data_IF_316359071555
#
_entry.id   IF_316359071555
#
_cell.length_a   1.000
_cell.length_b   1.000
_cell.length_c   1.000
_cell.angle_alpha   90.00
_cell.angle_beta   90.00
_cell.angle_gamma   90.00
#
_symmetry.space_group_name_H-M   'P 1'
#
loop_
_entity.id
_entity.type
_entity.pdbx_description
1 polymer ?
#
# COMPACT_ATOMS: atom_id res chain seq x y z
N UNK A 1 -13.82 0.70 -38.11
CA UNK A 1 -12.32 0.14 -38.02
C UNK A 1 -11.51 0.36 -36.74
N UNK A 2 -11.32 1.76 -36.20
CA UNK A 2 -10.79 2.44 -35.04
C UNK A 2 -11.24 1.86 -33.66
N UNK A 3 -12.37 1.86 -33.43
CA UNK A 3 -13.13 0.45 -32.27
C UNK A 3 -12.11 -0.58 -32.37
N UNK A 4 -12.04 -1.77 -33.25
CA UNK A 4 -11.65 -2.47 -33.13
C UNK A 4 -10.25 -2.61 -32.66
N UNK A 5 -9.48 -2.04 -33.18
CA UNK A 5 -7.92 -1.80 -32.55
C UNK A 5 -8.02 -1.29 -31.45
N UNK A 6 -8.98 -0.31 -30.69
CA UNK A 6 -9.30 -0.02 -29.21
C UNK A 6 -9.27 -1.41 -28.36
N UNK A 7 -10.51 -2.13 -28.72
CA UNK A 7 -10.67 -3.54 -28.00
C UNK A 7 -9.69 -4.39 -28.22
N UNK A 8 -8.77 -4.43 -29.06
CA UNK A 8 -7.55 -5.37 -29.79
C UNK A 8 -6.50 -4.78 -28.42
N UNK A 9 -5.85 -3.26 -28.49
CA UNK A 9 -5.31 -3.36 -27.34
C UNK A 9 -5.71 -3.29 -26.08
N UNK A 10 -6.63 -3.13 -25.38
CA UNK A 10 -7.34 -3.49 -24.12
C UNK A 10 -7.31 -4.82 -23.64
N UNK A 11 -7.09 -5.30 -24.66
CA UNK A 11 -7.70 -7.19 -24.39
C UNK A 11 -5.83 -7.12 -24.53
N UNK A 12 -5.00 -6.68 -24.96
CA UNK A 12 -3.75 -7.06 -25.06
C UNK A 12 -3.00 -6.52 -23.42
N UNK A 13 -3.50 -5.05 -23.55
CA UNK A 13 -3.26 -4.55 -22.04
C UNK A 13 -3.82 -5.43 -20.95
N UNK A 14 -4.70 -6.12 -20.62
CA UNK A 14 -5.51 -6.73 -19.86
C UNK A 14 -4.94 -8.17 -19.36
N UNK A 15 -4.23 -8.78 -20.78
CA UNK A 15 -3.77 -10.22 -20.35
C UNK A 15 -2.05 -9.65 -20.09
N UNK A 16 -1.37 -8.64 -20.33
CA UNK A 16 0.03 -8.44 -19.56
C UNK A 16 -0.56 -7.93 -17.82
N UNK A 17 -1.33 -7.19 -17.92
CA UNK A 17 -1.86 -7.49 -16.81
C UNK A 17 -2.09 -7.76 -15.64
N UNK A 18 -2.82 -9.03 -16.33
CA UNK A 18 -2.73 -10.12 -15.87
C UNK A 18 -1.75 -11.11 -15.03
N UNK A 19 -1.20 -11.24 -15.83
CA UNK A 19 0.58 -11.83 -15.55
C UNK A 19 1.27 -10.92 -14.84
N UNK A 20 1.16 -9.79 -15.03
CA UNK A 20 1.90 -8.46 -13.79
C UNK A 20 1.47 -8.90 -12.12
N UNK A 21 0.33 -9.40 -12.08
CA UNK A 21 -0.77 -9.15 -11.12
C UNK A 21 -0.44 -10.79 -10.87
N UNK A 22 -0.09 -11.68 -11.07
CA UNK A 22 0.00 -13.18 -10.84
C UNK A 22 1.51 -12.98 -10.06
N UNK A 23 2.75 -12.23 -10.87
CA UNK A 23 3.88 -12.43 -10.54
C UNK A 23 4.11 -11.53 -9.53
N UNK A 24 3.11 -10.38 -8.69
CA UNK A 24 3.03 -9.29 -7.64
C UNK A 24 2.60 -10.19 -6.48
N UNK A 25 1.40 -11.18 -6.96
CA UNK A 25 0.64 -11.41 -6.05
C UNK A 25 1.73 -12.63 -5.37
N UNK A 26 2.52 -13.26 -6.21
CA UNK A 26 3.28 -14.91 -5.90
C UNK A 26 4.68 -13.93 -4.94
N UNK A 27 4.97 -12.30 -5.48
CA UNK A 27 5.93 -12.27 -4.23
C UNK A 27 5.41 -11.28 -2.85
N UNK A 28 3.60 -11.16 -3.15
CA UNK A 28 3.49 -10.82 -1.57
C UNK A 28 3.17 -11.31 -0.88
N UNK A 29 2.51 -13.13 -1.39
CA UNK A 29 2.19 -14.09 -0.80
C UNK A 29 3.14 -14.88 -0.02
N UNK A 30 4.63 -14.52 -0.27
CA UNK A 30 5.67 -15.16 0.97
C UNK A 30 6.11 -14.17 1.81
N UNK A 31 6.24 -14.90 2.80
CA UNK A 31 6.77 -13.82 4.11
C UNK A 31 7.61 -12.99 3.72
N UNK A 32 7.75 -11.55 4.63
CA UNK A 32 8.45 -10.68 4.20
C UNK A 32 9.87 -11.28 4.32
N UNK A 33 10.08 -11.85 5.35
CA UNK A 33 11.62 -12.60 5.47
C UNK A 33 12.06 -13.38 4.46
N UNK A 34 11.33 -14.02 3.72
CA UNK A 34 11.65 -14.96 2.46
C UNK A 34 11.94 -14.65 1.20
N UNK A 35 11.25 -12.96 1.11
CA UNK A 35 11.17 -12.42 -0.14
C UNK A 35 12.67 -12.02 -0.27
N UNK A 36 12.95 -12.61 -1.68
CA UNK A 36 14.43 -12.47 -2.43
C UNK A 36 14.51 -11.11 -3.17
N UNK A 37 15.66 -10.08 -3.25
CA UNK A 37 15.64 -9.14 -4.00
C UNK A 37 15.07 -8.94 -5.45
N UNK A 38 14.92 -10.18 -5.72
CA UNK A 38 14.12 -10.50 -7.19
C UNK A 38 12.50 -9.97 -7.13
N UNK A 39 12.10 -10.70 -5.85
CA UNK A 39 11.00 -10.01 -5.04
C UNK A 39 10.60 -8.87 -5.02
N UNK A 40 11.76 -8.20 -3.96
CA UNK A 40 11.60 -6.84 -3.92
C UNK A 40 11.55 -5.58 -5.22
N UNK A 41 12.37 -6.14 -6.29
CA UNK A 41 12.46 -5.55 -7.21
C UNK A 41 11.25 -5.53 -8.24
N UNK A 42 10.08 -6.59 -8.11
CA UNK A 42 9.19 -6.86 -8.69
C UNK A 42 8.21 -5.84 -7.66
N UNK A 43 8.66 -5.52 -6.57
CA UNK A 43 7.34 -5.16 -5.88
C UNK A 43 7.47 -3.39 -5.61
N UNK A 44 8.77 -3.15 -6.01
CA UNK A 44 9.32 -1.63 -5.94
C UNK A 44 8.63 -1.20 -7.37
N UNK A 45 8.89 -2.16 -8.73
CA UNK A 45 8.33 -1.58 -9.83
C UNK A 45 6.53 -1.15 -9.91
N UNK A 46 5.55 -2.29 -9.24
CA UNK A 46 4.93 -2.40 -8.77
C UNK A 46 3.95 -0.97 -8.00
N UNK A 47 4.75 -0.77 -7.20
CA UNK A 47 4.76 0.62 -6.13
C UNK A 47 4.35 1.65 -6.44
N UNK A 48 5.60 1.83 -8.00
CA UNK A 48 5.87 3.00 -8.60
C UNK A 48 4.68 3.44 -8.77
N UNK A 49 3.59 2.51 -9.58
CA UNK A 49 2.52 2.92 -10.25
C UNK A 49 1.04 3.16 -9.06
N UNK A 50 1.43 3.25 -7.98
CA UNK A 50 0.12 3.62 -6.94
C UNK A 50 0.68 5.09 -6.26
N UNK A 51 -0.60 5.78 -6.66
CA UNK A 51 -0.28 7.16 -6.36
C UNK A 51 0.16 6.76 -4.43
N UNK A 52 -0.29 6.20 -3.61
CA UNK A 52 -0.11 6.09 -2.61
C UNK A 52 1.37 6.31 -2.06
N UNK A 53 2.25 5.84 -2.66
CA UNK A 53 3.70 5.59 -2.78
C UNK A 53 4.39 6.60 -3.19
N UNK A 54 3.64 7.57 -4.56
CA UNK A 54 4.26 8.63 -5.04
C UNK A 54 5.29 9.66 -4.94
N UNK A 55 5.35 9.99 -2.97
CA UNK A 55 5.85 11.16 -2.44
C UNK A 55 7.32 10.13 -1.66
N UNK A 56 7.26 9.03 -2.12
CA UNK A 56 8.07 8.63 -1.36
C UNK A 56 9.82 8.20 -1.96
N UNK A 57 10.80 8.58 -1.23
CA UNK A 57 12.07 7.83 -2.09
C UNK A 57 12.09 6.81 -2.50
N UNK A 58 12.98 5.98 -3.43
CA UNK A 58 13.28 4.71 -3.40
C UNK A 58 13.66 3.86 -2.63
N UNK A 59 14.50 4.38 -1.80
CA UNK A 59 14.94 3.85 -0.34
C UNK A 59 13.55 3.59 0.79
N UNK A 60 13.00 4.63 1.33
CA UNK A 60 11.72 4.28 1.71
C UNK A 60 11.08 3.49 0.52
N UNK A 61 10.84 3.18 -0.06
CA UNK A 61 9.91 2.22 -0.79
C UNK A 61 10.07 0.65 -0.65
N UNK A 62 11.38 1.14 -0.91
CA UNK A 62 12.11 -0.52 -0.92
C UNK A 62 11.89 -1.52 0.45
N UNK A 63 12.27 -0.01 1.48
CA UNK A 63 12.34 -0.42 3.12
C UNK A 63 10.87 -0.91 3.69
N UNK A 64 9.97 -0.30 2.84
CA UNK A 64 8.38 -0.94 3.04
C UNK A 64 8.08 -2.11 2.42
N UNK A 65 8.75 -2.25 0.58
CA UNK A 65 8.49 -3.15 0.39
C UNK A 65 8.81 -4.57 1.06
N UNK A 66 9.91 -4.41 2.02
CA UNK A 66 10.84 -5.74 2.35
C UNK A 66 9.58 -6.11 3.87
N UNK A 67 8.73 -4.99 4.41
CA UNK A 67 7.77 -5.56 5.29
C UNK A 67 6.32 -5.40 5.21
N UNK A 68 5.91 -5.47 4.17
CA UNK A 68 4.84 -5.05 3.50
C UNK A 68 3.71 -6.76 3.87
N UNK A 69 2.51 -6.69 4.70
CA UNK A 69 2.05 -8.17 4.73
C UNK A 69 1.00 -8.31 3.44
N UNK A 70 0.18 -8.91 2.92
CA UNK A 70 -0.15 -9.21 2.07
C UNK A 70 -1.90 -9.47 2.70
N UNK A 71 -3.30 -8.78 2.28
CA UNK A 71 -4.19 -9.31 2.94
C UNK A 71 -5.12 -9.56 2.06
N UNK A 72 -5.96 -10.37 1.77
CA UNK A 72 -7.03 -10.78 0.58
C UNK A 72 -8.79 -11.43 1.72
N UNK A 73 -9.63 -10.28 0.76
CA UNK A 73 -10.72 -10.38 1.28
C UNK A 73 -11.65 -11.24 0.69
N UNK A 74 -12.08 -12.25 0.49
CA UNK A 74 -12.80 -12.81 -0.91
C UNK A 74 -14.23 -12.21 -1.13
N UNK A 75 -15.04 -12.09 -0.41
CA UNK A 75 -16.40 -11.63 -0.29
C UNK A 75 -16.18 -10.18 0.05
N UNK A 76 -17.50 -9.38 -0.66
CA UNK A 76 -17.94 -8.20 -0.38
C UNK A 76 -18.97 -8.16 0.42
N UNK A 77 -19.18 -7.11 0.75
CA UNK A 77 -19.92 -7.07 2.57
C UNK A 77 -19.19 -6.99 3.53
N UNK A 78 -17.52 -7.54 3.35
CA UNK A 78 -16.79 -8.25 4.79
C UNK A 78 -16.63 -6.73 5.57
N UNK A 79 -16.76 -6.79 6.72
CA UNK A 79 -15.75 -5.58 7.52
C UNK A 79 -14.41 -5.74 7.48
N UNK A 80 -13.99 -4.77 6.96
CA UNK A 80 -12.33 -4.03 7.17
C UNK A 80 -12.17 -3.63 8.21
N UNK A 81 -12.96 -2.58 8.68
CA UNK A 81 -12.28 -1.67 9.91
C UNK A 81 -13.81 -1.30 10.57
N UNK A 82 -13.89 -1.36 11.88
CA UNK A 82 -14.78 -1.16 12.39
C UNK A 82 -15.13 0.35 12.59
N UNK A 83 -16.15 1.17 13.31
CA UNK A 83 -15.30 2.84 13.39
C UNK A 83 -15.36 2.61 14.89
N UNK A 84 -14.47 3.20 15.22
CA UNK A 84 -13.65 3.37 16.30
C UNK A 84 -12.56 2.47 16.96
N UNK A 85 -12.47 1.64 15.72
CA UNK A 85 -11.33 0.54 15.78
C UNK A 85 -9.61 1.49 16.04
N UNK A 86 -9.21 1.08 16.54
CA UNK A 86 -7.66 1.75 17.07
C UNK A 86 -6.69 1.40 15.47
N UNK A 87 -6.21 2.84 15.05
CA UNK A 87 -5.38 2.49 13.81
C UNK A 87 -3.95 1.79 14.49
N UNK A 88 -4.13 0.81 13.64
CA UNK A 88 -2.23 -0.02 13.76
C UNK A 88 -1.25 0.38 12.78
N UNK A 89 -2.14 0.14 11.28
CA UNK A 89 -1.85 -0.11 10.23
C UNK A 89 -1.91 0.87 9.36
N UNK A 90 -0.90 0.98 8.33
CA UNK A 90 -1.07 1.54 6.75
C UNK A 90 -1.71 1.06 5.99
N UNK A 91 -2.83 0.65 5.26
CA UNK A 91 -3.10 -0.17 4.08
C UNK A 91 -3.34 0.53 2.30
N UNK A 92 -2.57 0.23 1.73
CA UNK A 92 -2.78 0.26 0.35
C UNK A 92 -3.96 -0.52 -0.25
N UNK A 93 -5.04 -0.06 -1.16
CA UNK A 93 -5.94 -1.05 -1.96
C UNK A 93 -5.16 -1.49 -3.36
N UNK A 94 -5.22 -2.63 -3.86
CA UNK A 94 -4.32 -2.99 -5.05
C UNK A 94 -5.34 -3.74 -5.36
N UNK A 95 -6.59 -4.06 -5.12
CA UNK A 95 -7.60 -4.41 -6.41
C UNK A 95 -8.89 -5.02 -5.12
N UNK A 96 -9.58 -4.27 -5.56
CA UNK A 96 -11.33 -4.55 -5.86
C UNK A 96 -11.52 -2.80 -5.13
N UNK A 97 -12.93 -2.68 -3.97
CA UNK A 97 -13.03 -1.17 -3.61
C UNK A 97 -13.75 -1.65 -2.26
N UNK A 98 -14.15 -0.44 -1.29
CA UNK A 98 -14.16 -0.66 -0.56
C UNK A 98 -15.05 0.74 0.15
N UNK A 99 -16.26 0.83 0.71
CA UNK A 99 -17.04 2.02 1.19
C UNK A 99 -16.87 2.25 2.32
N UNK A 100 -16.93 3.13 3.27
CA UNK A 100 -16.74 3.39 4.59
C UNK A 100 -18.20 4.35 4.89
N UNK A 101 -18.94 4.09 5.38
CA UNK A 101 -20.49 4.56 6.07
C UNK A 101 -20.16 5.01 7.95
N UNK A 102 -19.55 6.28 7.59
CA UNK A 102 -19.90 6.92 9.21
C UNK A 102 -21.12 7.51 9.53
N UNK A 103 -21.38 7.08 10.94
CA UNK A 103 -22.81 7.51 11.73
C UNK A 103 -23.28 8.99 11.39
N UNK A 104 -22.12 9.74 11.40
CA UNK A 104 -22.22 11.59 10.91
C UNK A 104 -22.41 12.17 9.86
N UNK A 105 -22.02 11.27 8.95
CA UNK A 105 -22.36 11.59 7.40
C UNK A 105 -22.88 10.86 6.80
N UNK A 106 -24.05 11.08 6.24
CA UNK A 106 -25.58 10.30 4.97
C UNK A 106 -24.67 10.39 3.76
N UNK A 107 -23.34 10.13 3.76
CA UNK A 107 -22.37 10.38 2.34
C UNK A 107 -21.20 9.29 2.74
N UNK A 108 -22.04 7.95 1.62
CA UNK A 108 -20.93 7.21 1.64
C UNK A 108 -19.77 7.85 1.28
N UNK A 109 -18.46 7.07 1.40
CA UNK A 109 -16.98 7.48 0.92
C UNK A 109 -16.36 5.97 0.78
N UNK A 110 -16.21 6.34 -0.71
CA UNK A 110 -15.73 5.14 -1.47
C UNK A 110 -14.31 5.49 -1.95
N UNK A 111 -13.51 4.14 -1.31
CA UNK A 111 -11.82 4.07 -1.96
C UNK A 111 -11.75 2.64 -2.93
N UNK A 112 -10.78 2.85 -3.80
CA UNK A 112 -10.51 2.24 -4.73
C UNK A 112 -9.23 1.78 -5.00
N UNK A 113 -8.80 0.79 -5.84
CA UNK A 113 -7.56 0.68 -6.21
C UNK A 113 -6.74 1.50 -6.35
N UNK A 114 -5.34 1.86 -5.67
CA UNK A 114 -4.65 2.91 -5.60
C UNK A 114 -4.43 3.74 -4.55
N UNK A 115 -5.62 3.99 -3.30
CA UNK A 115 -6.10 4.63 -2.15
C UNK A 115 -5.37 4.09 -1.38
N UNK A 116 -5.04 4.92 -0.34
CA UNK A 116 -4.56 4.02 1.01
C UNK A 116 -5.41 4.80 2.22
N UNK A 117 -5.31 3.58 2.94
CA UNK A 117 -6.17 4.43 4.14
C UNK A 117 -5.40 3.93 5.64
N UNK A 118 -5.90 4.02 7.12
CA UNK A 118 -5.15 3.61 8.31
C UNK A 118 -4.33 4.95 8.71
N UNK A 119 -3.58 4.36 9.14
CA UNK A 119 -2.52 5.56 9.73
C UNK A 119 -1.48 5.58 9.42
N UNK A 120 -0.86 7.20 9.45
CA UNK A 120 0.17 8.10 9.16
C UNK A 120 1.15 7.96 10.13
N UNK A 121 2.30 7.57 10.38
CA UNK A 121 3.32 7.56 11.78
C UNK A 121 2.55 8.68 12.22
N UNK A 122 2.73 8.55 13.59
CA UNK A 122 2.35 9.18 15.19
C UNK A 122 2.85 8.66 16.24
N UNK A 123 2.90 9.02 17.08
CA UNK A 123 2.58 8.83 18.77
C UNK A 123 1.80 8.55 19.37
N UNK A 124 0.47 9.47 18.72
CA UNK A 124 -0.85 9.19 19.08
C UNK A 124 -1.72 7.87 18.98
N UNK A 125 -2.37 7.68 19.70
CA UNK A 125 -3.45 7.08 19.48
C UNK A 125 -4.70 7.56 18.56
N UNK A 126 -5.11 7.18 17.11
CA UNK A 126 -5.95 7.33 16.27
C UNK A 126 -7.07 6.49 16.11
N UNK A 127 -8.17 6.57 15.90
CA UNK A 127 -9.51 5.39 15.65
C UNK A 127 -10.02 5.91 14.35
N UNK A 128 -10.53 4.89 13.50
CA UNK A 128 -10.97 4.63 12.36
C UNK A 128 -12.82 5.64 12.76
N UNK A 129 -12.68 6.52 11.81
CA UNK A 129 -14.52 6.84 11.72
C UNK A 129 -15.20 6.04 10.54
N UNK A 130 -16.51 5.70 10.89
CA UNK A 130 -17.39 5.28 10.29
C UNK A 130 -16.79 3.48 10.06
N UNK A 131 -18.08 2.51 9.65
CA UNK A 131 -17.15 1.44 9.43
C UNK A 131 -16.91 1.12 7.50
N UNK A 132 -15.67 0.64 7.49
CA UNK A 132 -15.13 -0.04 6.11
C UNK A 132 -15.89 -1.33 5.85
N UNK A 133 -16.13 -1.42 4.76
CA UNK A 133 -16.78 -2.69 4.40
C UNK A 133 -16.02 -2.76 2.81
N UNK A 134 -15.77 -4.02 2.49
CA UNK A 134 -15.78 -4.63 0.90
C UNK A 134 -16.55 -4.25 -0.03
N UNK A 135 -17.02 -3.83 -1.40
CA UNK A 135 -17.95 -3.92 -2.01
C UNK A 135 -18.10 -4.86 -3.53
N UNK A 136 -16.80 -5.33 -3.40
CA UNK A 136 -16.18 -6.17 -4.31
C UNK A 136 -16.11 -7.47 -3.78
N UNK A 137 -15.91 -8.28 -4.14
CA UNK A 137 -14.96 -10.07 -4.33
C UNK A 137 -13.68 -9.56 -4.56
N UNK A 138 -12.47 -10.68 -3.75
CA UNK A 138 -11.41 -10.40 -3.76
C UNK A 138 -10.47 -9.47 -3.98
N UNK A 139 -11.25 -8.64 -2.48
CA UNK A 139 -10.46 -7.12 -2.24
C UNK A 139 -9.07 -7.34 -1.77
N UNK A 140 -8.07 -6.97 -2.40
CA UNK A 140 -6.68 -7.15 -2.13
C UNK A 140 -5.88 -6.03 -1.46
N UNK A 141 -5.22 -6.18 -0.49
CA UNK A 141 -4.82 -5.00 0.39
C UNK A 141 -3.47 -5.26 1.04
N UNK A 142 -2.03 -4.29 0.44
CA UNK A 142 -1.04 -4.04 1.51
C UNK A 142 -1.17 -3.49 2.50
N UNK A 143 -0.51 -4.18 3.93
CA UNK A 143 -0.93 -4.04 5.16
C UNK A 143 1.04 -3.58 5.55
N UNK A 144 0.92 -2.49 6.28
CA UNK A 144 2.93 -2.18 7.34
C UNK A 144 2.01 -1.69 8.97
N UNK A 145 2.66 -2.36 9.08
CA UNK A 145 2.55 -1.77 10.54
C UNK A 145 2.90 -0.28 11.19
N UNK A 146 2.37 0.27 12.08
CA UNK A 146 2.88 1.65 12.42
C UNK A 146 4.17 1.67 13.01
N UNK A 147 4.47 0.24 13.58
CA UNK A 147 5.55 -0.22 14.29
C UNK A 147 7.05 -0.28 13.07
N UNK A 148 6.48 -1.10 12.05
CA UNK A 148 7.35 -1.55 10.86
C UNK A 148 7.57 -0.08 10.21
N UNK A 149 6.36 0.73 9.60
CA UNK A 149 6.76 2.19 9.30
C UNK A 149 7.17 3.09 9.67
N UNK A 150 7.39 3.21 11.14
CA UNK A 150 8.07 4.17 11.99
C UNK A 150 9.70 3.39 12.33
N UNK A 151 9.97 2.31 12.29
CA UNK A 151 11.51 2.18 12.20
C UNK A 151 11.71 2.21 10.97
N UNK A 152 11.40 2.15 9.66
CA UNK A 152 12.02 2.24 8.77
C UNK A 152 11.96 3.51 8.46
N UNK A 153 11.17 4.85 8.70
CA UNK A 153 11.28 6.14 8.65
C UNK A 153 12.54 6.62 9.71
N UNK A 154 12.70 5.92 10.99
CA UNK A 154 13.60 5.93 12.09
C UNK A 154 14.88 5.59 11.23
N UNK A 155 15.55 4.55 10.35
CA UNK A 155 16.45 4.40 10.02
C UNK A 155 17.05 5.36 8.54
N UNK A 156 15.83 6.01 8.45
CA UNK A 156 16.50 7.31 6.91
C UNK A 156 16.13 7.97 7.17
N UNK A 157 15.92 8.65 8.35
CA UNK A 157 15.87 9.48 9.42
C UNK A 157 17.35 9.66 9.48
N UNK A 158 17.99 8.74 10.85
CA UNK A 158 19.02 8.20 11.14
C UNK A 158 20.35 8.54 10.03
N UNK A 159 20.38 7.67 8.88
CA UNK A 159 21.34 8.03 7.81
C UNK A 159 21.56 9.08 7.17
N UNK A 160 20.08 10.29 6.93
CA UNK A 160 20.05 11.81 6.61
C UNK A 160 21.40 12.46 7.69
N UNK A 161 20.81 12.42 8.95
CA UNK A 161 21.38 12.98 9.77
C UNK A 161 22.63 12.79 10.10
N UNK A 162 23.42 11.41 9.82
CA UNK A 162 24.85 10.88 9.85
C UNK A 162 25.30 11.54 8.59
N UNK A 163 24.99 12.02 7.42
CA UNK A 163 25.78 12.50 6.69
C UNK A 163 25.45 14.21 6.28
N UNK A 164 24.54 14.80 7.27
CA UNK A 164 24.42 15.99 7.61
C UNK A 164 25.84 16.44 8.82
N UNK A 165 25.77 15.40 9.94
CA UNK A 165 26.96 15.84 10.61
C UNK A 165 28.52 15.46 10.22
N UNK A 166 28.64 14.06 9.24
CA UNK A 166 29.98 14.32 8.52
C UNK A 166 30.35 15.42 8.12
N UNK A 167 29.72 16.27 7.31
CA UNK A 167 29.90 17.43 6.31
C UNK A 167 30.12 18.72 7.44
N UNK A 168 30.08 19.15 8.54
CA UNK A 168 30.33 20.09 9.65
C UNK A 168 31.84 19.69 10.29
N UNK A 169 32.50 18.85 10.31
CA UNK A 169 33.55 18.74 10.64
C UNK A 169 34.62 19.16 9.89
N UNK A 170 34.46 19.43 8.47
CA UNK A 170 35.78 19.94 7.88
C UNK A 170 35.80 21.02 7.47
N UNK A 171 36.28 21.64 8.38
CA UNK A 171 36.50 23.14 8.46
C UNK A 171 37.06 23.94 10.15
N UNK A 172 38.41 23.87 9.84
CA UNK A 172 38.91 24.23 10.62
C UNK A 172 40.56 24.12 10.33
#
# INVERSE_FOLDING_TARGET
>A
MICLLIQFINCCLDLQSLHVRDIVRDSLEKDPGERTSEDLEILLEFTQKLEAFNHMTMAVRRALCSVMVFAVVEKAGTTVMMDQEELDSWSVIINGRVQIESPENVALKYLECGDSFGITPTMDKLYHNGTMKTIEDDCQFVCITQVNKFNQFLILFKSKFSLFCSRTTTKS
#
